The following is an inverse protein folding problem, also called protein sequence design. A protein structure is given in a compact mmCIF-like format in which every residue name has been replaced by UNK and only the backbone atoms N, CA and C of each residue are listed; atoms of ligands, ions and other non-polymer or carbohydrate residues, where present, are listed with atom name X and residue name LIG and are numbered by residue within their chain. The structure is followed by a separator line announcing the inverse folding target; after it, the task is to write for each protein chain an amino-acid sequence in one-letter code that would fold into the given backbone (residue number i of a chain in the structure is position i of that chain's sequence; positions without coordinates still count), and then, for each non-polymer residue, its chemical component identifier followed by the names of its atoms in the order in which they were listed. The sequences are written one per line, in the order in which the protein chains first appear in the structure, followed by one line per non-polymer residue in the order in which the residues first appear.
data_IF_450773381029
#
_entry.id   IF_450773381029
#
_cell.length_a   1.000
_cell.length_b   1.000
_cell.length_c   1.000
_cell.angle_alpha   90.00
_cell.angle_beta   90.00
_cell.angle_gamma   90.00
#
_symmetry.space_group_name_H-M   'P 1'
#
loop_
_entity.id
_entity.type
_entity.pdbx_description
1 polymer ?
#
# COMPACT_ATOMS: atom_id res chain seq x y z
N UNK A 1 -19.64 26.84 31.98
CA UNK A 1 -20.04 26.41 31.46
C UNK A 1 -19.73 25.13 30.67
N UNK A 2 -19.90 23.63 30.96
CA UNK A 2 -19.26 22.51 30.79
C UNK A 2 -19.41 22.58 29.34
N UNK A 3 -18.25 22.67 28.31
CA UNK A 3 -17.79 21.94 27.44
C UNK A 3 -18.77 20.82 26.96
N UNK A 4 -18.97 20.95 25.67
CA UNK A 4 -19.42 19.83 24.83
C UNK A 4 -18.95 19.57 23.35
N UNK A 5 -17.55 19.60 23.27
CA UNK A 5 -16.50 19.22 22.06
C UNK A 5 -16.92 17.38 22.10
N UNK A 6 -17.87 16.96 21.48
CA UNK A 6 -17.92 15.53 21.33
C UNK A 6 -16.87 14.96 20.51
N UNK A 7 -16.24 14.16 21.77
CA UNK A 7 -15.27 13.82 21.22
C UNK A 7 -15.55 12.25 20.16
N UNK A 8 -15.31 12.74 18.70
CA UNK A 8 -15.82 12.02 17.84
C UNK A 8 -14.61 10.45 17.92
N UNK A 9 -15.25 9.68 18.87
CA UNK A 9 -14.55 8.21 19.13
C UNK A 9 -14.12 7.56 17.43
N UNK A 10 -12.49 7.87 17.54
CA UNK A 10 -11.78 7.16 16.81
C UNK A 10 -11.87 5.62 16.27
N UNK A 11 -13.17 4.98 16.35
CA UNK A 11 -13.83 3.67 15.70
C UNK A 11 -13.08 2.80 14.72
N UNK A 12 -13.53 4.04 13.80
CA UNK A 12 -12.89 3.34 11.94
C UNK A 12 -11.65 3.89 11.71
N UNK A 13 -10.16 4.04 12.65
CA UNK A 13 -9.25 4.53 12.52
C UNK A 13 -8.48 3.17 12.68
N UNK A 14 -9.02 1.98 13.12
CA UNK A 14 -8.09 0.51 13.02
C UNK A 14 -8.32 -0.09 11.85
N UNK A 15 -9.08 -0.61 11.20
CA UNK A 15 -9.62 -0.94 10.17
C UNK A 15 -8.87 -0.19 8.82
N UNK A 16 -9.13 1.23 9.11
CA UNK A 16 -8.15 1.53 8.08
C UNK A 16 -6.14 1.43 8.55
N UNK A 17 -5.73 0.54 9.82
CA UNK A 17 -4.41 0.46 9.16
C UNK A 17 -4.25 -1.22 9.26
N UNK A 18 -4.85 -1.95 8.41
CA UNK A 18 -4.97 -3.23 8.31
C UNK A 18 -4.62 -3.09 6.79
N UNK A 19 -3.44 -4.16 5.91
CA UNK A 19 -3.11 -4.03 4.49
C UNK A 19 -4.10 -4.48 3.33
N UNK A 20 -4.52 -4.67 2.77
CA UNK A 20 -5.69 -4.94 1.55
C UNK A 20 -4.93 -5.07 0.39
N UNK A 21 -4.75 -6.81 -0.04
CA UNK A 21 -4.35 -6.99 -0.92
C UNK A 21 -4.74 -6.69 -2.10
N UNK A 22 -5.76 -5.85 -2.63
CA UNK A 22 -5.71 -4.89 -3.70
C UNK A 22 -4.99 -4.04 -3.57
N UNK A 23 -4.13 -3.82 -2.57
CA UNK A 23 -3.59 -2.12 -2.91
C UNK A 23 -1.97 -2.59 -3.78
N UNK A 24 -1.65 -4.08 -3.78
CA UNK A 24 -0.70 -4.72 -4.67
C UNK A 24 -0.79 -4.53 -5.84
N UNK A 25 -2.17 -4.85 -6.45
CA UNK A 25 -2.72 -5.06 -7.85
C UNK A 25 -2.71 -3.33 -7.92
N UNK A 26 -3.42 -2.41 -7.07
CA UNK A 26 -3.53 -0.87 -7.40
C UNK A 26 -2.70 -0.72 -7.68
N UNK A 27 -1.38 -0.34 -6.61
CA UNK A 27 -0.60 0.69 -6.15
C UNK A 27 1.05 0.10 -6.29
N UNK A 28 0.59 -1.20 -6.46
CA UNK A 28 2.46 -2.11 -6.11
C UNK A 28 3.17 -2.38 -5.09
N UNK A 29 2.55 -2.26 -4.10
CA UNK A 29 2.06 -2.45 -2.78
C UNK A 29 2.27 -3.50 -2.04
N UNK A 30 3.45 -4.08 -1.17
CA UNK A 30 2.73 -5.26 -0.17
C UNK A 30 2.91 -4.86 1.53
N UNK A 31 2.87 -5.72 1.95
CA UNK A 31 3.06 -5.91 3.58
C UNK A 31 4.19 -6.13 4.20
N UNK A 32 4.87 -5.56 4.68
CA UNK A 32 6.62 -5.93 5.10
C UNK A 32 6.73 -5.68 6.51
N UNK A 33 6.84 -6.78 7.06
CA UNK A 33 7.32 -6.35 8.76
C UNK A 33 6.64 -4.48 9.22
N UNK A 34 4.78 -5.23 8.99
CA UNK A 34 4.23 -4.32 9.47
C UNK A 34 3.78 -3.02 8.91
N UNK A 35 4.26 -2.91 8.33
CA UNK A 35 4.43 -1.79 6.93
C UNK A 35 4.27 -1.84 5.38
N UNK A 36 3.61 -0.58 4.46
CA UNK A 36 3.49 -0.91 3.43
C UNK A 36 4.89 -0.79 2.77
N UNK A 37 5.27 -1.12 2.31
CA UNK A 37 6.55 -1.25 0.73
C UNK A 37 6.33 -1.35 -0.28
N UNK A 38 6.53 -0.14 -0.98
CA UNK A 38 6.36 -0.14 -2.78
C UNK A 38 7.54 -1.10 -3.13
N UNK A 39 7.38 -1.71 -4.38
CA UNK A 39 7.35 -2.59 -4.94
C UNK A 39 8.77 -2.17 -6.26
N UNK A 40 7.84 -0.65 -6.84
CA UNK A 40 8.67 -0.19 -7.64
C UNK A 40 10.18 0.59 -7.15
N UNK A 41 9.93 1.29 -6.01
CA UNK A 41 11.06 1.74 -5.48
C UNK A 41 11.43 1.72 -4.04
N UNK A 42 11.18 0.31 -3.81
CA UNK A 42 11.69 -0.46 -2.35
C UNK A 42 11.61 0.95 -0.73
N UNK A 43 10.63 1.93 -1.30
CA UNK A 43 10.28 2.93 -0.01
C UNK A 43 9.09 2.29 0.91
N UNK A 44 9.17 2.53 2.06
CA UNK A 44 8.26 2.29 3.23
C UNK A 44 7.30 3.19 3.42
N UNK A 45 5.98 3.77 3.65
CA UNK A 45 5.22 4.61 3.79
C UNK A 45 4.63 4.31 5.29
N UNK A 46 4.88 5.24 5.75
CA UNK A 46 4.81 5.70 7.44
C UNK A 46 3.67 4.91 7.77
N UNK A 47 2.66 5.32 7.17
CA UNK A 47 0.95 5.33 7.49
C UNK A 47 0.49 3.99 6.78
N UNK A 48 0.10 2.80 6.86
CA UNK A 48 -0.98 1.95 6.16
C UNK A 48 -2.12 2.41 5.91
N UNK A 49 -2.39 3.72 5.10
CA UNK A 49 -3.86 4.01 4.84
C UNK A 49 -3.61 4.26 3.03
N UNK A 50 -5.14 3.49 2.70
CA UNK A 50 -4.95 4.31 1.24
C UNK A 50 -4.23 5.46 0.12
N UNK A 51 -4.68 6.48 0.90
CA UNK A 51 -4.71 7.54 0.43
C UNK A 51 -2.99 7.70 0.45
N UNK A 52 -2.24 7.38 1.28
CA UNK A 52 -0.69 7.70 1.77
C UNK A 52 0.11 6.87 0.10
N UNK A 53 -0.93 5.30 0.16
CA UNK A 53 -0.12 4.37 -0.93
C UNK A 53 -0.09 4.88 -2.30
N UNK A 54 -1.94 5.41 -2.36
CA UNK A 54 -2.39 5.81 -3.84
C UNK A 54 -1.27 7.25 -4.39
N UNK A 55 -1.33 8.45 -2.95
CA UNK A 55 -0.71 9.40 -3.73
C UNK A 55 0.87 9.01 -3.63
N UNK A 56 1.54 8.51 -2.89
CA UNK A 56 2.95 7.61 -3.44
C UNK A 56 3.09 7.35 -4.85
N UNK A 57 2.01 6.17 -5.24
CA UNK A 57 1.81 5.96 -6.40
C UNK A 57 1.73 7.11 -7.99
N UNK A 58 0.74 7.61 -7.10
CA UNK A 58 0.13 8.83 -8.07
C UNK A 58 1.67 9.63 -8.90
N UNK A 59 2.29 9.95 -7.58
CA UNK A 59 3.33 11.50 -7.48
C UNK A 59 4.73 10.76 -7.95
N UNK A 60 4.80 9.64 -8.10
CA UNK A 60 6.61 8.64 -8.56
C UNK A 60 6.26 7.75 -9.54
N UNK A 61 4.98 7.13 -9.52
CA UNK A 61 5.06 5.66 -9.93
C UNK A 61 4.17 6.05 -11.75
N UNK A 62 2.78 7.18 -11.62
CA UNK A 62 1.98 7.01 -12.72
C UNK A 62 2.37 7.15 -13.75
N UNK A 63 3.65 8.18 -14.13
CA UNK A 63 3.76 8.25 -15.55
C UNK A 63 4.23 6.86 -16.53
N UNK A 64 4.97 5.94 -15.53
CA UNK A 64 5.39 4.74 -16.04
C UNK A 64 4.41 3.43 -15.61
N UNK A 65 4.09 3.51 -14.86
CA UNK A 65 2.94 2.25 -14.91
C UNK A 65 1.37 2.35 -14.77
N UNK A 66 0.98 3.91 -14.65
CA UNK A 66 -0.61 3.93 -14.61
C UNK A 66 -1.01 3.70 -16.23
N UNK A 67 -0.47 3.18 -17.31
CA UNK A 67 -0.91 2.58 -18.14
C UNK A 67 -1.10 1.19 -18.32
N UNK A 68 -0.49 0.50 -17.64
CA UNK A 68 -0.47 -0.83 -17.07
C UNK A 68 -1.51 -1.07 -16.62
N UNK A 69 -2.69 -2.22 -17.34
CA UNK A 69 -3.86 -2.71 -16.96
C UNK A 69 -3.75 -4.57 -17.65
N UNK A 70 -4.77 -5.07 -16.83
CA UNK A 70 -4.92 -6.24 -16.41
C UNK A 70 -3.92 -6.98 -16.82
N UNK A 71 -3.29 -8.10 -17.49
CA UNK A 71 -2.54 -9.41 -17.36
C UNK A 71 -1.08 -8.51 -17.41
N UNK A 72 -1.47 -7.36 -17.87
CA UNK A 72 0.37 -6.48 -18.20
C UNK A 72 0.45 -6.26 -16.71
N UNK A 73 -0.34 -6.03 -16.19
CA UNK A 73 -0.05 -5.09 -14.78
C UNK A 73 0.07 -6.12 -13.59
N UNK A 74 -0.48 -7.34 -14.02
CA UNK A 74 -0.39 -8.43 -13.14
C UNK A 74 1.02 -9.21 -13.45
N UNK A 75 1.29 -9.43 -14.29
CA UNK A 75 2.51 -9.72 -14.80
C UNK A 75 4.19 -9.06 -14.25
N UNK A 76 3.69 -7.67 -14.38
CA UNK A 76 4.91 -6.90 -13.85
C UNK A 76 5.20 -6.92 -11.93
N UNK A 77 3.89 -6.90 -11.90
CA UNK A 77 3.35 -7.33 -10.05
C UNK A 77 3.88 -8.41 -9.82
N UNK A 78 4.19 -9.37 -10.29
CA UNK A 78 4.71 -10.66 -10.04
C UNK A 78 5.88 -10.73 -10.17
N UNK A 79 6.51 -10.23 -11.29
CA UNK A 79 7.92 -10.07 -11.32
C UNK A 79 8.72 -9.04 -10.09
N UNK A 80 8.40 -7.83 -9.62
CA UNK A 80 8.67 -7.46 -8.94
C UNK A 80 8.21 -8.18 -7.80
N UNK A 81 7.43 -8.64 -7.18
CA UNK A 81 7.22 -9.38 -6.11
C UNK A 81 8.39 -10.64 -6.28
N UNK A 82 8.77 -11.29 -7.09
CA UNK A 82 10.03 -12.08 -7.31
C UNK A 82 11.14 -11.34 -6.54
N UNK A 83 11.51 -10.52 -7.78
CA UNK A 83 12.58 -9.72 -7.24
C UNK A 83 13.16 -9.16 -5.67
N UNK A 84 12.12 -8.34 -5.40
CA UNK A 84 11.68 -7.85 -3.95
C UNK A 84 11.24 -9.20 -2.85
N UNK A 85 10.62 -9.69 -2.98
CA UNK A 85 10.16 -11.05 -2.17
C UNK A 85 10.32 -12.16 -2.92
N UNK A 86 11.46 -12.87 -2.60
CA UNK A 86 11.68 -14.28 -2.81
C UNK A 86 10.78 -14.95 -1.78
N UNK A 87 9.84 -15.81 -2.42
CA UNK A 87 8.96 -16.87 -0.92
C UNK A 87 10.28 -17.68 -0.28
N UNK A 88 11.16 -17.23 0.24
CA UNK A 88 11.62 -18.38 0.89
C UNK A 88 11.67 -17.84 2.80
N UNK A 89 10.50 -19.18 2.99
CA UNK A 89 11.17 -19.58 3.94
C UNK A 89 10.45 -18.64 5.32
N UNK A 90 9.15 -18.45 6.11
CA UNK A 90 9.15 -18.58 7.33
C UNK A 90 9.92 -19.70 8.10
N UNK A 91 10.89 -19.06 8.85
CA UNK A 91 11.38 -20.03 9.64
C UNK A 91 11.03 -19.21 11.06
#
# INVERSE_FOLDING_TARGET
MLNNSKKRTRTYDAENRIFQERWELSYFFVEHRGAPVCLVCNESVAIMKEYNLRRHYETRHNDDFGKLEGRMREDILASLKKEHYSPTKHL
#
